data_IF_738474098402
#
_entry.id   IF_738474098402
#
_cell.length_a   1.000
_cell.length_b   1.000
_cell.length_c   1.000
_cell.angle_alpha   90.00
_cell.angle_beta   90.00
_cell.angle_gamma   90.00
#
_symmetry.space_group_name_H-M   'P 1'
#
loop_
_entity.id
_entity.type
_entity.pdbx_description
1 polymer ?
#
# COMPACT_ATOMS: atom_id res chain seq x y z
N UNK A 1 -18.67 -24.86 -24.76
CA UNK A 1 -19.00 -23.49 -24.25
C UNK A 1 -18.94 -23.81 -22.46
N UNK A 2 -18.10 -22.82 -22.01
CA UNK A 2 -17.90 -22.22 -20.72
C UNK A 2 -19.22 -21.56 -20.70
N UNK A 3 -19.91 -22.63 -19.43
CA UNK A 3 -21.35 -22.11 -18.54
C UNK A 3 -20.79 -20.86 -18.31
N UNK A 4 -21.55 -19.33 -18.62
CA UNK A 4 -21.21 -18.15 -18.32
C UNK A 4 -21.39 -17.96 -16.64
N UNK A 5 -22.12 -18.60 -15.73
CA UNK A 5 -22.24 -18.76 -14.77
C UNK A 5 -21.57 -19.36 -13.70
N UNK A 6 -20.16 -20.00 -14.12
CA UNK A 6 -19.49 -20.38 -13.63
C UNK A 6 -18.69 -19.50 -12.00
N UNK A 7 -18.78 -18.51 -12.27
CA UNK A 7 -18.65 -17.31 -11.20
C UNK A 7 -19.47 -17.49 -10.18
N UNK A 8 -20.69 -17.74 -10.23
CA UNK A 8 -21.58 -18.12 -9.67
C UNK A 8 -21.33 -18.98 -8.08
N UNK A 9 -20.55 -20.04 -8.85
CA UNK A 9 -20.01 -21.05 -7.85
C UNK A 9 -19.11 -21.07 -7.41
N UNK A 10 -18.22 -20.01 -7.37
CA UNK A 10 -17.11 -19.58 -6.39
C UNK A 10 -17.52 -19.14 -5.00
N UNK A 11 -18.15 -19.67 -4.40
CA UNK A 11 -18.81 -18.98 -3.35
C UNK A 11 -18.21 -19.91 -1.75
N UNK A 12 -17.05 -19.27 -0.96
CA UNK A 12 -16.46 -19.51 0.09
C UNK A 12 -17.33 -19.29 1.35
N UNK A 13 -17.59 -20.20 2.18
CA UNK A 13 -18.11 -19.83 3.78
C UNK A 13 -16.93 -19.55 4.30
N UNK A 14 -17.06 -18.37 4.89
CA UNK A 14 -16.25 -17.74 5.93
C UNK A 14 -16.16 -17.86 7.52
N UNK A 15 -15.20 -18.69 7.75
CA UNK A 15 -15.61 -19.69 9.41
C UNK A 15 -14.47 -18.86 10.53
N UNK A 16 -13.98 -17.37 9.91
CA UNK A 16 -13.36 -16.82 10.90
C UNK A 16 -13.93 -16.73 12.44
N UNK A 17 -13.40 -16.53 12.95
CA UNK A 17 -13.79 -15.57 14.68
C UNK A 17 -14.33 -14.48 14.43
N UNK A 18 -15.30 -13.84 14.86
CA UNK A 18 -15.89 -12.68 14.92
C UNK A 18 -14.64 -11.28 15.80
N UNK A 19 -14.63 -10.54 15.13
CA UNK A 19 -13.96 -9.29 15.83
C UNK A 19 -15.33 -8.45 16.17
N UNK A 20 -14.79 -8.16 17.43
CA UNK A 20 -15.78 -7.34 18.55
C UNK A 20 -14.69 -6.39 18.94
N UNK A 21 -15.33 -5.13 19.75
CA UNK A 21 -14.94 -4.00 20.49
C UNK A 21 -14.04 -4.08 21.22
N UNK A 22 -13.73 -5.22 22.04
CA UNK A 22 -13.02 -5.46 23.31
C UNK A 22 -11.85 -6.27 22.62
N UNK A 23 -11.62 -6.35 21.14
CA UNK A 23 -10.37 -7.40 20.36
C UNK A 23 -9.65 -6.00 20.15
N UNK A 24 -10.25 -4.97 19.69
CA UNK A 24 -9.59 -4.12 18.79
C UNK A 24 -8.65 -3.31 19.80
N UNK A 25 -7.47 -3.08 18.90
CA UNK A 25 -6.41 -1.98 19.69
C UNK A 25 -7.23 -0.65 19.71
N UNK A 26 -5.78 -0.02 20.48
CA UNK A 26 -6.76 1.56 20.61
C UNK A 26 -6.41 2.55 19.39
N UNK A 27 -5.29 2.08 18.40
CA UNK A 27 -4.95 2.88 17.57
C UNK A 27 -4.90 2.25 16.29
N UNK A 28 -5.10 2.75 15.21
CA UNK A 28 -5.21 1.76 14.18
C UNK A 28 -3.97 1.73 13.82
N UNK A 29 -2.51 2.18 14.05
CA UNK A 29 -1.23 2.02 14.21
C UNK A 29 -1.25 0.38 15.25
N UNK A 30 -1.46 0.15 16.01
CA UNK A 30 -1.56 -0.98 16.62
C UNK A 30 -2.29 -2.04 16.45
N UNK A 31 -3.58 -1.65 15.60
CA UNK A 31 -4.61 -2.62 14.82
C UNK A 31 -3.61 -3.22 13.71
N UNK A 32 -3.12 -2.56 12.98
CA UNK A 32 -2.60 -2.53 11.62
C UNK A 32 -1.42 -3.92 11.84
N UNK A 33 -0.20 -3.44 13.04
CA UNK A 33 0.55 -4.14 13.22
C UNK A 33 -0.01 -5.16 14.13
N UNK A 34 -1.08 -5.59 15.13
CA UNK A 34 -1.48 -7.05 15.18
C UNK A 34 -2.04 -7.55 13.68
N UNK A 35 -2.68 -7.20 13.17
CA UNK A 35 -2.98 -7.94 12.01
C UNK A 35 -2.10 -8.27 10.56
N UNK A 36 -1.23 -7.48 10.55
CA UNK A 36 0.11 -7.47 9.92
C UNK A 36 1.18 -9.02 10.43
N UNK A 37 1.31 -8.67 11.72
CA UNK A 37 2.06 -10.00 12.53
C UNK A 37 1.33 -11.51 12.08
N UNK A 38 -0.59 -11.14 12.56
CA UNK A 38 -1.05 -12.45 12.30
C UNK A 38 -0.65 -13.10 10.51
N UNK A 39 -1.01 -12.21 9.67
CA UNK A 39 -0.41 -12.53 8.11
C UNK A 39 1.15 -12.82 7.85
N UNK A 40 1.77 -12.70 8.77
CA UNK A 40 2.96 -12.93 8.89
C UNK A 40 3.18 -14.41 9.06
N UNK A 41 2.72 -14.42 10.70
CA UNK A 41 2.73 -15.95 11.38
C UNK A 41 2.17 -16.90 10.78
N UNK A 42 0.89 -16.55 9.51
CA UNK A 42 -0.04 -17.22 9.03
C UNK A 42 1.08 -17.62 7.44
N UNK A 43 2.60 -16.82 7.40
CA UNK A 43 3.14 -17.36 6.18
C UNK A 43 1.98 -16.62 4.44
N UNK A 44 1.75 -15.71 4.75
CA UNK A 44 0.58 -15.20 3.78
C UNK A 44 1.83 -14.33 3.04
N UNK A 45 2.09 -14.89 1.49
CA UNK A 45 3.10 -14.23 0.50
C UNK A 45 2.70 -12.45 0.24
N UNK A 46 3.97 -12.24 0.89
CA UNK A 46 3.93 -10.05 0.55
C UNK A 46 2.84 -9.78 1.47
N UNK A 47 2.90 -9.88 2.73
CA UNK A 47 1.76 -9.74 3.42
C UNK A 47 1.55 -8.13 3.52
N UNK A 48 2.57 -7.14 3.41
CA UNK A 48 3.20 -6.01 2.82
C UNK A 48 2.56 -5.44 1.72
N UNK A 49 2.00 -5.84 0.68
CA UNK A 49 1.63 -5.72 -0.43
C UNK A 49 0.31 -5.06 -0.32
N UNK A 50 0.29 -3.53 -1.37
CA UNK A 50 -1.03 -3.11 -1.05
C UNK A 50 -1.74 -2.87 -2.13
N UNK A 51 -3.13 -2.71 -2.54
CA UNK A 51 -3.46 -2.07 -3.89
C UNK A 51 -4.10 -0.94 -3.58
N UNK A 52 -3.19 0.54 -4.11
CA UNK A 52 -3.62 1.51 -4.49
C UNK A 52 -4.50 1.81 -5.41
N UNK A 53 -5.21 2.78 -4.86
CA UNK A 53 -6.05 3.34 -6.17
C UNK A 53 -6.02 5.16 -6.22
N UNK A 54 -5.45 5.52 -6.84
CA UNK A 54 -5.55 7.50 -7.40
C UNK A 54 -6.20 7.73 -8.79
N UNK A 55 -6.34 8.85 -8.61
CA UNK A 55 -7.29 9.33 -9.83
C UNK A 55 -6.27 10.58 -10.15
N UNK A 56 -6.74 10.99 -11.65
CA UNK A 56 -6.96 12.14 -12.12
C UNK A 56 -7.38 13.41 -11.70
N UNK A 57 -7.35 14.62 -12.37
CA UNK A 57 -8.09 15.77 -11.77
C UNK A 57 -9.69 15.29 -12.20
N UNK A 58 -10.05 15.08 -13.40
CA UNK A 58 -11.18 14.56 -13.63
C UNK A 58 -12.21 13.51 -13.22
N UNK A 59 -11.39 12.95 -11.74
CA UNK A 59 -11.86 12.03 -10.94
C UNK A 59 -11.72 10.30 -11.87
N UNK A 60 -10.52 9.98 -13.07
CA UNK A 60 -10.83 8.84 -14.02
C UNK A 60 -9.83 7.94 -12.80
N UNK A 61 -9.91 7.03 -11.91
CA UNK A 61 -9.27 6.17 -11.08
C UNK A 61 -8.72 5.13 -11.94
N UNK A 62 -7.17 4.83 -11.00
CA UNK A 62 -6.45 3.82 -11.52
C UNK A 62 -5.99 3.13 -10.54
N UNK A 63 -6.17 1.74 -10.74
CA UNK A 63 -5.12 0.76 -9.42
C UNK A 63 -3.91 -0.03 -9.71
N UNK A 64 -3.29 -0.21 -9.20
CA UNK A 64 -1.98 -1.01 -8.87
C UNK A 64 -1.82 -1.26 -7.32
N UNK A 65 -0.81 -2.89 -7.47
CA UNK A 65 -0.47 -3.21 -6.40
C UNK A 65 1.25 -2.23 -5.95
N UNK A 66 1.52 -2.61 -5.00
CA UNK A 66 2.42 -1.35 -4.29
C UNK A 66 2.95 -2.52 -3.06
N UNK A 67 3.90 -2.05 -2.67
CA UNK A 67 4.55 -2.34 -1.32
C UNK A 67 4.36 -1.55 -0.27
N UNK A 68 4.44 -1.89 0.86
CA UNK A 68 4.15 -1.08 1.97
C UNK A 68 5.71 -1.21 2.53
N UNK A 69 6.32 -0.05 2.86
CA UNK A 69 8.11 -0.55 3.38
C UNK A 69 7.95 0.11 4.60
N UNK A 70 7.51 0.73 5.11
CA UNK A 70 7.17 1.55 6.73
C UNK A 70 5.91 1.86 6.99
N UNK A 71 5.48 1.34 8.42
CA UNK A 71 4.12 2.17 8.81
C UNK A 71 4.44 2.42 10.09
N UNK A 72 4.82 4.08 10.31
CA UNK A 72 4.71 5.17 11.58
C UNK A 72 3.48 5.81 12.51
N UNK A 73 4.23 6.52 12.94
CA UNK A 73 3.37 7.24 13.45
C UNK A 73 2.57 8.53 12.45
N UNK A 74 3.26 9.06 11.28
CA UNK A 74 3.08 9.54 10.35
C UNK A 74 1.99 8.92 9.60
N UNK A 75 1.82 7.45 9.49
CA UNK A 75 1.22 6.75 8.12
C UNK A 75 1.52 5.87 7.62
N UNK A 76 1.39 5.27 6.49
CA UNK A 76 1.88 4.03 5.78
C UNK A 76 2.96 4.94 4.55
N UNK A 77 4.35 4.49 4.04
CA UNK A 77 4.82 4.48 3.26
C UNK A 77 5.21 3.59 2.15
N UNK A 78 4.79 4.06 0.81
CA UNK A 78 5.95 3.55 0.02
C UNK A 78 6.27 4.23 -1.10
N UNK A 79 7.81 3.30 -1.98
CA UNK A 79 8.61 4.34 -2.84
C UNK A 79 8.23 3.53 -4.21
N UNK A 80 8.71 4.31 -5.12
CA UNK A 80 8.25 4.22 -6.53
C UNK A 80 8.92 5.48 -7.31
N UNK A 81 8.88 5.07 -8.85
CA UNK A 81 9.70 6.03 -10.02
C UNK A 81 8.11 7.14 -9.82
N UNK A 82 8.74 8.45 -9.60
CA UNK A 82 8.28 9.80 -9.56
C UNK A 82 7.48 10.42 -11.10
N UNK A 83 8.23 9.49 -12.27
CA UNK A 83 7.73 9.76 -13.51
C UNK A 83 6.42 8.91 -13.59
N UNK A 84 6.60 7.95 -12.53
CA UNK A 84 5.02 6.88 -13.18
C UNK A 84 3.75 7.42 -13.32
N UNK A 85 2.68 6.80 -13.62
CA UNK A 85 0.99 6.94 -14.14
C UNK A 85 0.81 7.50 -12.40
N UNK A 86 0.96 6.75 -11.57
CA UNK A 86 0.42 7.29 -10.42
C UNK A 86 1.13 8.16 -9.50
N UNK A 87 2.60 8.21 -9.80
CA UNK A 87 3.03 9.62 -9.11
C UNK A 87 2.42 11.24 -10.39
N UNK A 88 2.16 10.64 -10.99
CA UNK A 88 1.79 12.06 -12.18
C UNK A 88 0.56 12.19 -11.46
N UNK A 89 -0.54 10.75 -11.41
CA UNK A 89 -1.43 11.18 -10.67
C UNK A 89 -1.96 11.87 -9.26
N UNK A 90 -1.18 11.50 -8.34
CA UNK A 90 -0.97 11.84 -7.27
C UNK A 90 -0.04 13.59 -7.38
N UNK A 91 0.69 14.06 -7.90
CA UNK A 91 1.02 15.45 -8.06
C UNK A 91 -0.12 15.81 -8.52
N UNK A 92 -0.74 16.20 -9.09
CA UNK A 92 -2.23 16.82 -9.84
C UNK A 92 -3.36 16.34 -8.64
N UNK A 93 -3.36 15.38 -8.26
CA UNK A 93 -4.51 15.07 -6.87
C UNK A 93 -3.89 14.08 -6.05
N UNK A 94 -3.74 14.56 -4.67
CA UNK A 94 -2.81 13.81 -3.73
C UNK A 94 -3.51 12.71 -2.69
N UNK A 95 -4.95 12.98 -3.60
CA UNK A 95 -6.02 11.79 -2.61
C UNK A 95 -5.53 10.14 -3.58
N UNK A 96 -5.18 9.30 -2.20
CA UNK A 96 -5.44 7.84 -1.87
C UNK A 96 -6.31 7.20 -1.47
N UNK A 97 -6.50 6.06 -1.71
CA UNK A 97 -6.79 5.00 -1.29
C UNK A 97 -5.95 3.22 -1.36
N UNK A 98 -5.71 2.91 -0.37
CA UNK A 98 -5.10 1.46 -0.15
C UNK A 98 -5.89 0.71 0.28
N UNK A 99 -5.65 -0.69 -0.16
CA UNK A 99 -6.12 -2.01 0.72
C UNK A 99 -5.60 -2.90 0.69
N UNK A 100 -4.85 -3.43 2.01
CA UNK A 100 -3.97 -4.56 2.12
C UNK A 100 -5.43 -5.55 2.26
N UNK A 101 -5.07 -7.03 1.61
CA UNK A 101 -5.73 -7.87 1.30
C UNK A 101 -5.41 -9.27 1.68
N UNK A 102 -5.62 -9.85 2.57
CA UNK A 102 -5.14 -10.81 3.12
C UNK A 102 -6.40 -12.12 3.21
N UNK A 103 -6.77 -12.85 2.17
CA UNK A 103 -7.70 -13.40 1.55
C UNK A 103 -7.78 -14.83 2.88
N UNK A 104 -6.79 -15.31 2.87
CA UNK A 104 -6.61 -16.36 3.71
C UNK A 104 -7.08 -16.45 4.77
N UNK A 105 -6.86 -14.63 5.30
CA UNK A 105 -7.29 -14.54 6.67
C UNK A 105 -8.91 -14.13 7.29
N UNK A 106 -9.55 -13.88 6.25
CA UNK A 106 -10.79 -13.30 5.18
C UNK A 106 -10.76 -11.91 5.88
N UNK A 107 -9.75 -11.15 6.07
CA UNK A 107 -9.24 -10.20 6.40
C UNK A 107 -8.94 -8.73 5.23
N UNK A 108 -9.50 -8.03 5.68
CA UNK A 108 -8.91 -6.34 4.70
C UNK A 108 -9.04 -5.37 5.59
N UNK A 109 -7.53 -4.83 5.60
CA UNK A 109 -7.41 -3.21 5.83
C UNK A 109 -7.34 -1.83 4.71
N UNK A 110 -8.53 -1.23 4.92
CA UNK A 110 -8.90 -0.47 3.57
C UNK A 110 -8.38 0.85 4.54
N UNK A 111 -7.85 2.11 4.07
CA UNK A 111 -7.48 3.53 4.06
C UNK A 111 -7.65 4.56 3.08
N UNK A 112 -8.20 5.02 3.21
CA UNK A 112 -8.30 6.57 2.62
C UNK A 112 -7.45 8.31 3.15
N UNK A 113 -7.01 8.33 2.29
CA UNK A 113 -6.09 9.88 2.66
C UNK A 113 -5.26 10.48 1.91
N UNK A 114 -4.38 11.62 2.01
CA UNK A 114 -3.65 12.38 1.33
C UNK A 114 -2.55 11.60 1.46
N UNK A 115 -1.40 12.24 0.50
CA UNK A 115 -0.40 12.10 0.16
C UNK A 115 0.74 13.02 0.24
N UNK A 116 1.79 12.68 0.79
CA UNK A 116 2.97 13.80 0.74
C UNK A 116 4.37 12.77 0.03
N UNK A 117 4.88 13.76 -0.50
CA UNK A 117 6.31 13.22 -0.74
C UNK A 117 7.16 12.85 0.01
N UNK A 118 8.23 11.64 0.32
CA UNK A 118 8.87 11.21 1.70
C UNK A 118 10.25 12.35 1.09
N UNK A 119 11.09 12.52 2.52
CA UNK A 119 12.00 13.76 2.17
C UNK A 119 12.92 12.63 0.77
N UNK A 120 14.02 13.50 -0.04
CA UNK A 120 15.00 12.49 -0.46
C UNK A 120 16.47 12.06 0.59
N UNK A 121 16.12 12.27 1.50
CA UNK A 121 17.29 11.78 3.01
C UNK A 121 16.57 10.52 2.77
N UNK A 122 15.06 10.42 3.42
CA UNK A 122 14.22 9.24 3.52
C UNK A 122 14.52 8.23 2.33
N UNK A 123 14.29 8.43 1.05
CA UNK A 123 13.79 7.80 -0.09
C UNK A 123 15.50 7.24 -0.43
N UNK A 124 16.47 8.01 -0.53
CA UNK A 124 17.73 7.45 -0.23
C UNK A 124 18.03 6.45 0.14
N UNK A 125 18.06 6.87 1.86
CA UNK A 125 17.90 5.57 2.59
C UNK A 125 17.69 4.41 2.43
N UNK A 126 16.57 4.07 2.10
CA UNK A 126 15.87 2.93 1.78
C UNK A 126 15.98 2.61 0.86
N UNK A 127 16.55 3.25 -0.40
CA UNK A 127 16.51 2.50 -1.69
C UNK A 127 18.17 2.13 -1.49
N UNK A 128 19.25 2.59 -0.66
CA UNK A 128 20.23 2.02 -0.46
C UNK A 128 20.43 0.62 0.01
N UNK A 129 19.07 0.28 1.10
CA UNK A 129 18.93 -1.33 1.72
C UNK A 129 18.22 -1.89 0.58
N UNK A 130 17.84 -1.92 -0.97
CA UNK A 130 17.33 -2.52 -1.78
C UNK A 130 18.32 -3.36 -2.50
N UNK A 131 18.21 -4.70 -2.57
CA UNK A 131 18.88 -5.67 -3.17
C UNK A 131 19.58 -4.54 -4.91
N UNK A 132 20.59 -4.72 -5.09
CA UNK A 132 21.46 -4.54 -6.10
C UNK A 132 20.69 -4.64 -7.47
N UNK A 133 20.33 -5.93 -7.93
CA UNK A 133 19.26 -6.02 -8.89
C UNK A 133 18.01 -5.10 -8.77
N UNK A 134 17.55 -4.66 -7.69
CA UNK A 134 16.70 -3.64 -7.56
C UNK A 134 16.74 -2.25 -7.56
N UNK A 135 18.13 -2.37 -7.46
CA UNK A 135 18.29 -0.64 -8.05
C UNK A 135 18.49 -0.46 -9.17
N UNK A 136 19.47 -1.64 -9.66
CA UNK A 136 19.89 -1.56 -11.05
C UNK A 136 18.32 -1.36 -11.97
N UNK A 137 17.66 -2.17 -11.23
CA UNK A 137 15.84 -2.18 -12.46
C UNK A 137 15.12 -1.12 -12.22
N UNK A 138 15.67 -0.03 -10.81
CA UNK A 138 14.97 1.15 -10.62
C UNK A 138 15.53 2.09 -11.55
N UNK A 139 16.58 2.03 -12.66
CA UNK A 139 17.67 2.84 -13.29
C UNK A 139 17.03 2.31 -14.54
N UNK A 140 16.83 1.20 -14.73
CA UNK A 140 16.36 0.75 -16.25
C UNK A 140 15.05 0.95 -16.71
N UNK A 141 13.86 0.92 -15.75
CA UNK A 141 12.58 1.04 -15.65
C UNK A 141 12.12 2.26 -16.22
N UNK A 142 11.83 3.14 -16.97
CA UNK A 142 10.74 4.37 -17.51
C UNK A 142 9.15 3.66 -16.48
N UNK A 143 8.90 3.67 -15.74
CA UNK A 143 7.56 3.07 -15.03
C UNK A 143 6.39 3.71 -16.10
N UNK A 144 5.75 2.83 -16.50
CA UNK A 144 4.87 3.45 -17.12
C UNK A 144 5.19 4.07 -18.36
N UNK A 145 5.63 3.95 -19.03
CA UNK A 145 5.97 4.30 -20.61
C UNK A 145 6.06 3.31 -21.11
N UNK A 146 5.91 3.12 -22.74
CA UNK A 146 6.15 2.13 -23.27
C UNK A 146 7.13 1.92 -23.86
N UNK A 147 6.85 0.29 -23.99
CA UNK A 147 8.45 -0.27 -24.31
C UNK A 147 8.05 -1.12 -25.90
N UNK A 148 8.51 -0.84 -27.00
CA UNK A 148 8.85 -1.50 -27.99
C UNK A 148 9.19 -3.29 -28.01
N UNK A 149 10.23 -3.94 -26.73
CA UNK A 149 9.95 -5.18 -26.68
C UNK A 149 10.24 -5.09 -25.05
N UNK A 150 10.37 -6.59 -24.43
CA UNK A 150 11.26 -6.96 -23.25
C UNK A 150 12.60 -6.96 -23.21
N UNK A 151 13.44 -7.09 -24.65
CA UNK A 151 14.45 -7.25 -25.10
C UNK A 151 14.79 -6.09 -24.43
N UNK A 152 14.29 -4.58 -25.00
CA UNK A 152 14.63 -3.33 -24.81
C UNK A 152 15.16 -2.95 -23.38
N UNK A 153 14.20 -3.40 -22.65
CA UNK A 153 14.54 -3.08 -21.05
C UNK A 153 16.26 -4.48 -20.47
N UNK A 154 15.78 -5.59 -21.25
CA UNK A 154 16.71 -6.09 -20.66
C UNK A 154 18.04 -5.46 -20.70
N UNK A 155 18.04 -5.10 -22.26
CA UNK A 155 19.79 -4.63 -22.77
C UNK A 155 19.98 -3.69 -22.06
N UNK A 156 18.75 -2.41 -21.60
CA UNK A 156 19.37 -1.42 -20.88
C UNK A 156 19.68 -1.41 -19.09
N UNK A 157 19.07 -2.50 -18.48
CA UNK A 157 19.94 -3.36 -17.64
C UNK A 157 21.15 -3.86 -17.83
N UNK A 158 21.62 -4.73 -18.68
CA UNK A 158 22.63 -4.61 -18.77
C UNK A 158 23.46 -4.00 -19.23
N UNK A 159 23.44 -2.79 -19.73
CA UNK A 159 24.29 -1.78 -19.90
C UNK A 159 24.24 -1.06 -18.37
N UNK A 160 23.32 -0.98 -17.71
CA UNK A 160 23.52 -0.16 -16.38
C UNK A 160 24.42 -0.98 -15.61
N UNK A 161 24.02 -2.24 -15.81
CA UNK A 161 25.18 -3.09 -14.78
C UNK A 161 26.68 -3.26 -15.12
N UNK A 162 26.94 -3.34 -16.59
CA UNK A 162 28.18 -2.72 -16.64
C UNK A 162 28.39 -1.36 -16.08
N UNK A 163 28.18 -0.03 -16.45
CA UNK A 163 28.08 1.33 -16.22
C UNK A 163 28.15 1.09 -14.53
N UNK A 164 27.53 0.47 -13.64
CA UNK A 164 27.83 0.16 -12.48
C UNK A 164 28.39 -0.64 -11.47
N UNK A 165 29.18 -1.15 -12.74
CA UNK A 165 30.45 -2.75 -12.12
C UNK A 165 30.96 -2.57 -11.25
N UNK A 166 31.56 -1.41 -11.16
CA UNK A 166 32.87 -0.79 -9.96
C UNK A 166 32.21 -0.44 -8.98
N UNK A 167 31.20 0.16 -8.80
CA UNK A 167 30.65 1.29 -7.64
C UNK A 167 29.71 -0.48 -6.68
N UNK A 168 29.83 -0.09 -5.96
CA UNK A 168 29.82 -0.71 -4.26
C UNK A 168 28.40 -0.40 -4.16
N UNK A 169 28.27 1.24 -4.59
CA UNK A 169 26.39 1.50 -4.08
C UNK A 169 26.44 2.11 -5.41
N UNK A 170 25.10 1.74 -5.92
CA UNK A 170 24.44 2.53 -6.57
C UNK A 170 23.84 3.30 -6.34
N UNK A 171 23.88 4.57 -6.97
CA UNK A 171 23.15 6.05 -6.49
C UNK A 171 21.90 5.87 -6.44
N UNK A 172 20.46 6.99 -6.12
CA UNK A 172 19.57 6.69 -6.44
C UNK A 172 19.20 7.31 -7.54
N UNK A 173 18.27 6.89 -8.50
CA UNK A 173 18.17 7.81 -9.58
C UNK A 173 17.16 9.15 -9.43
N UNK A 174 17.20 10.07 -10.04
CA UNK A 174 16.77 11.29 -9.77
C UNK A 174 15.63 11.49 -9.78
N UNK A 175 14.47 10.07 -10.67
CA UNK A 175 12.91 9.90 -10.43
C UNK A 175 12.72 9.14 -9.67
N UNK A 176 13.83 8.58 -9.17
CA UNK A 176 13.16 7.58 -7.54
C UNK A 176 12.18 8.81 -6.38
N UNK A 177 11.51 7.89 -5.48
CA UNK A 177 10.94 9.08 -4.38
C UNK A 177 9.80 7.96 -3.65
N UNK A 178 9.41 8.39 -2.91
CA UNK A 178 8.21 7.83 -1.87
C UNK A 178 7.44 8.54 -1.16
N UNK A 179 6.06 8.02 -1.43
CA UNK A 179 5.06 8.45 -0.69
C UNK A 179 4.62 7.98 0.53
N UNK A 180 4.38 9.61 1.87
CA UNK A 180 3.72 9.07 2.78
C UNK A 180 2.10 9.11 2.72
N UNK A 181 1.33 8.25 2.81
CA UNK A 181 -0.05 8.12 3.05
C UNK A 181 -0.74 8.34 4.21
N UNK A 182 -1.31 9.62 4.78
CA UNK A 182 -1.91 10.13 5.95
C UNK A 182 -2.98 9.82 5.68
N UNK A 183 -3.77 8.57 6.84
CA UNK A 183 -5.35 8.43 6.64
C UNK A 183 -6.31 9.40 6.97
N UNK A 184 -7.18 9.62 6.45
CA UNK A 184 -8.47 10.57 7.33
C UNK A 184 -9.02 9.21 8.06
N UNK A 185 -9.26 7.91 7.71
CA UNK A 185 -9.73 6.74 8.21
C UNK A 185 -8.89 5.35 7.73
N UNK A 186 -9.34 4.53 8.73
CA UNK A 186 -8.69 3.53 8.49
C UNK A 186 -9.77 2.39 8.72
N UNK A 187 -10.11 1.28 8.27
CA UNK A 187 -11.27 0.10 8.52
C UNK A 187 -10.80 -0.86 8.26
N UNK A 188 -11.27 -2.15 9.54
CA UNK A 188 -10.81 -3.01 9.33
C UNK A 188 -11.89 -3.58 9.31
N UNK A 189 -11.78 -4.73 8.37
CA UNK A 189 -13.17 -5.97 7.92
C UNK A 189 -12.79 -7.30 8.28
N UNK A 190 -13.51 -8.46 8.65
CA UNK A 190 -13.64 -9.25 8.92
C UNK A 190 -14.68 -10.34 8.57
N UNK A 191 -13.85 -11.06 7.56
CA UNK A 191 -14.75 -12.25 6.99
C UNK A 191 -15.93 -12.75 8.08
N UNK A 192 -17.58 -12.91 8.01
CA UNK A 192 -17.96 -13.60 8.49
C UNK A 192 -18.94 -14.28 7.83
N UNK A 193 -19.71 -15.31 8.66
CA UNK A 193 -20.69 -16.36 7.95
C UNK A 193 -22.20 -15.65 7.16
N UNK A 194 -22.98 -15.94 6.62
CA UNK A 194 -23.92 -14.92 6.01
C UNK A 194 -23.83 -14.01 5.77
N UNK A 195 -22.39 -13.44 5.19
CA UNK A 195 -22.11 -11.97 4.92
C UNK A 195 -22.35 -10.80 5.67
N UNK A 196 -22.42 -11.73 7.00
CA UNK A 196 -22.80 -10.75 8.33
C UNK A 196 -21.18 -10.05 8.88
N UNK A 197 -20.17 -9.38 8.37
CA UNK A 197 -19.03 -8.87 8.14
C UNK A 197 -18.90 -7.79 9.35
N UNK A 198 -17.73 -8.38 9.97
CA UNK A 198 -17.22 -6.91 10.87
C UNK A 198 -16.52 -5.87 10.30
N UNK A 199 -16.71 -4.82 10.70
CA UNK A 199 -16.27 -3.45 9.77
C UNK A 199 -16.21 -2.41 11.11
N UNK A 200 -14.62 -2.36 11.58
CA UNK A 200 -14.48 -1.22 12.59
C UNK A 200 -13.58 -0.23 11.75
N UNK A 201 -13.99 1.15 12.03
CA UNK A 201 -13.29 2.38 11.04
C UNK A 201 -12.89 3.46 12.26
N UNK A 202 -11.67 3.68 12.08
CA UNK A 202 -11.07 4.43 12.98
C UNK A 202 -10.93 5.77 12.08
N UNK A 203 -12.09 6.80 12.43
CA UNK A 203 -11.95 8.50 11.84
C UNK A 203 -10.86 9.26 12.59
N UNK A 204 -10.45 10.22 11.87
CA UNK A 204 -9.79 11.29 12.54
C UNK A 204 -11.38 12.10 13.50
N UNK A 205 -10.40 12.23 15.01
CA UNK A 205 -11.57 12.59 15.85
C UNK A 205 -11.56 14.42 15.35
N UNK A 206 -11.11 14.75 15.38
CA UNK A 206 -10.78 16.40 14.58
C UNK A 206 -10.00 16.85 13.71
N UNK A 207 -10.54 17.61 12.24
CA UNK A 207 -9.97 18.06 11.27
C UNK A 207 -8.70 18.59 12.01
N UNK A 208 -8.40 19.20 13.00
CA UNK A 208 -7.10 19.66 13.57
C UNK A 208 -6.17 18.70 13.86
N UNK A 209 -6.17 17.34 14.14
CA UNK A 209 -4.99 16.29 13.83
C UNK A 209 -4.77 15.79 12.57
N UNK A 210 -5.25 16.36 11.28
CA UNK A 210 -4.77 15.90 10.07
C UNK A 210 -3.67 16.92 9.64
N UNK A 211 -2.87 15.68 9.03
CA UNK A 211 -1.37 16.07 8.47
C UNK A 211 -0.48 16.22 10.02
N UNK A 212 -0.86 15.84 11.06
CA UNK A 212 -0.14 15.43 11.99
C UNK A 212 0.53 13.88 12.01
N UNK A 213 1.59 13.29 13.04
CA UNK A 213 2.09 11.87 13.21
C UNK A 213 1.19 11.88 14.24
N UNK A 214 -0.42 11.36 14.11
CA UNK A 214 -1.40 11.10 15.52
C UNK A 214 -1.68 9.39 14.88
N UNK A 215 -1.35 8.32 13.95
CA UNK A 215 -1.39 7.19 13.86
C UNK A 215 -1.53 6.04 15.14
N UNK A 216 -0.85 6.37 15.69
CA UNK A 216 -0.59 5.48 16.72
C UNK A 216 -1.09 6.50 18.33
N UNK A 217 -1.89 7.62 18.49
CA UNK A 217 -2.38 8.58 19.10
C UNK A 217 -3.33 8.28 19.71
N UNK A 218 -4.17 7.49 20.25
CA UNK A 218 -5.74 6.92 20.77
C UNK A 218 -6.80 7.94 20.74
N UNK A 219 -6.74 9.23 21.21
CA UNK A 219 -7.61 10.59 21.22
C UNK A 219 -7.32 11.12 19.95
N UNK A 220 -7.00 10.71 19.15
CA UNK A 220 -6.88 11.64 17.42
C UNK A 220 -7.85 10.50 16.79
N UNK A 221 -8.57 9.57 17.12
CA UNK A 221 -9.64 8.82 16.90
C UNK A 221 -10.36 8.51 17.09
N UNK A 222 -12.03 8.49 16.07
CA UNK A 222 -13.16 7.91 16.83
C UNK A 222 -13.27 6.97 16.21
N UNK A 223 -13.07 5.42 16.87
CA UNK A 223 -13.94 4.44 16.04
C UNK A 223 -15.58 4.33 16.18
N UNK A 224 -15.90 3.44 14.99
CA UNK A 224 -17.12 2.86 14.70
C UNK A 224 -17.20 1.77 14.44
N UNK A 225 -18.49 0.98 14.49
CA UNK A 225 -18.77 -0.10 14.03
C UNK A 225 -19.67 0.00 12.74
N UNK A 226 -19.29 -0.50 11.34
CA UNK A 226 -20.02 0.00 10.28
C UNK A 226 -21.01 -1.15 9.80
N UNK A 227 -22.17 -1.17 9.37
CA UNK A 227 -23.15 -2.09 8.84
C UNK A 227 -22.03 -3.16 7.87
N UNK A 228 -22.32 -4.05 7.08
CA UNK A 228 -22.07 -5.43 6.35
C UNK A 228 -21.97 -5.03 5.17
#
# INVERSE_FOLDING_TARGET
MTDANWLNDLRVSYEAAGLDTDQLQPTPYAQFQAWLNDAISAELPEPNAMLVATATTAATPSTRTVLCKLVDERGFIFFTNTNSQKAQELAANPQIAATFLWLPLHRQVHLVGDVEAVSETEAAAYFATRARSSQLGAWASEQSARLNSRAELEQKFLELEQQFADQAQIPMPPFWGGYLIRPKYVEFWQGQRSRLHDRFRYELADPGFYGRSVLNRADAWRLSRLAP
#
